data_IF_049922095636
#
_entry.id   IF_049922095636
#
_cell.length_a   1.000
_cell.length_b   1.000
_cell.length_c   1.000
_cell.angle_alpha   90.00
_cell.angle_beta   90.00
_cell.angle_gamma   90.00
#
_symmetry.space_group_name_H-M   'P 1'
#
loop_
_entity.id
_entity.type
_entity.pdbx_description
1 polymer ?
#
# COMPACT_ATOMS: atom_id res chain seq x y z
N UNK A 1 -25.81 11.27 -17.01
CA UNK A 1 -25.26 10.08 -17.96
C UNK A 1 -23.88 10.28 -18.72
N UNK A 2 -23.08 11.21 -18.61
CA UNK A 2 -21.98 11.43 -19.56
C UNK A 2 -20.42 10.86 -18.47
N UNK A 3 -21.02 11.01 -17.05
CA UNK A 3 -20.00 10.47 -15.80
C UNK A 3 -19.68 8.83 -15.95
N UNK A 4 -21.29 8.40 -16.49
CA UNK A 4 -21.12 6.89 -15.75
C UNK A 4 -20.37 5.84 -16.32
N UNK A 5 -19.70 6.24 -17.96
CA UNK A 5 -19.16 5.63 -18.92
C UNK A 5 -17.86 5.34 -18.31
N UNK A 6 -17.18 6.36 -17.89
CA UNK A 6 -15.73 6.49 -16.86
C UNK A 6 -15.91 5.19 -16.26
N UNK A 7 -17.10 5.92 -15.08
CA UNK A 7 -17.31 5.33 -13.74
C UNK A 7 -17.12 3.39 -14.19
N UNK A 8 -18.11 3.45 -15.09
CA UNK A 8 -18.29 1.82 -15.49
C UNK A 8 -16.93 1.31 -15.90
N UNK A 9 -16.05 2.08 -16.85
CA UNK A 9 -14.53 1.49 -16.94
C UNK A 9 -13.67 1.29 -16.44
N UNK A 10 -14.08 2.28 -14.90
CA UNK A 10 -13.63 2.16 -13.63
C UNK A 10 -13.71 1.15 -12.61
N UNK A 11 -14.85 0.69 -13.00
CA UNK A 11 -15.66 -0.52 -11.81
C UNK A 11 -15.16 -1.95 -13.02
N UNK A 12 -14.88 -1.93 -13.87
CA UNK A 12 -14.21 -3.16 -15.08
C UNK A 12 -12.81 -3.11 -14.35
N UNK A 13 -11.97 -2.17 -14.70
CA UNK A 13 -10.64 -1.96 -14.24
C UNK A 13 -10.79 -2.68 -12.67
N UNK A 14 -11.49 -2.24 -11.72
CA UNK A 14 -10.97 -3.25 -10.00
C UNK A 14 -11.60 -4.20 -10.00
N UNK A 15 -12.33 -4.23 -11.01
CA UNK A 15 -13.51 -6.20 -10.97
C UNK A 15 -12.22 -7.09 -11.50
N UNK A 16 -11.03 -6.29 -12.47
CA UNK A 16 -10.30 -7.08 -13.42
C UNK A 16 -8.77 -7.64 -12.58
N UNK A 17 -8.90 -6.86 -11.22
CA UNK A 17 -7.63 -7.19 -10.91
C UNK A 17 -7.76 -8.76 -10.42
N UNK A 18 -6.43 -9.02 -10.64
CA UNK A 18 -6.61 -11.14 -9.84
C UNK A 18 -4.99 -10.52 -8.96
N UNK A 19 -5.04 -10.93 -8.40
CA UNK A 19 -3.31 -11.89 -7.44
C UNK A 19 -3.42 -12.76 -7.58
N UNK A 20 -2.38 -12.85 -8.54
CA UNK A 20 -1.87 -14.37 -9.35
C UNK A 20 -0.20 -14.73 -9.00
N UNK A 21 0.19 -14.19 -8.09
CA UNK A 21 1.63 -13.93 -7.62
C UNK A 21 2.41 -15.47 -7.47
N UNK A 22 1.26 -16.33 -6.63
CA UNK A 22 1.46 -17.37 -6.11
C UNK A 22 0.99 -18.64 -6.74
N UNK A 23 0.27 -18.28 -7.54
CA UNK A 23 -0.40 -19.52 -8.18
C UNK A 23 0.31 -20.14 -9.53
N UNK A 24 1.39 -20.83 -9.30
CA UNK A 24 1.85 -21.14 -10.36
C UNK A 24 1.63 -22.92 -10.97
N UNK A 25 1.05 -23.30 -10.49
CA UNK A 25 0.10 -24.46 -11.26
C UNK A 25 -1.09 -24.15 -12.65
N UNK A 26 -1.43 -22.79 -12.25
CA UNK A 26 -2.52 -22.00 -13.20
C UNK A 26 -1.55 -21.99 -14.81
N UNK A 27 -2.24 -21.66 -15.83
CA UNK A 27 -2.03 -22.28 -17.01
C UNK A 27 -2.93 -20.93 -17.27
N UNK A 28 -1.95 -20.48 -18.81
CA UNK A 28 -1.82 -18.73 -19.38
C UNK A 28 -3.48 -18.67 -19.33
N UNK A 29 -4.01 -19.62 -19.93
CA UNK A 29 -5.64 -19.55 -20.48
C UNK A 29 -6.33 -19.49 -18.83
N UNK A 30 -6.04 -19.68 -17.74
CA UNK A 30 -6.47 -20.05 -16.57
C UNK A 30 -6.37 -18.61 -15.38
N UNK A 31 -5.57 -17.45 -16.46
CA UNK A 31 -5.24 -16.11 -16.27
C UNK A 31 -5.52 -15.29 -16.62
N UNK A 32 -7.32 -15.23 -17.57
CA UNK A 32 -7.31 -14.15 -18.59
C UNK A 32 -6.96 -12.42 -17.62
N UNK A 33 -6.66 -11.98 -18.81
CA UNK A 33 -6.34 -10.56 -18.53
C UNK A 33 -7.40 -9.84 -19.14
N UNK A 34 -7.47 -8.74 -18.69
CA UNK A 34 -8.75 -7.91 -19.50
C UNK A 34 -7.36 -7.10 -20.60
N UNK A 35 -7.29 -7.16 -21.50
CA UNK A 35 -6.77 -6.38 -22.38
C UNK A 35 -6.90 -5.38 -22.74
N UNK A 36 -8.20 -4.76 -23.49
CA UNK A 36 -8.62 -3.47 -23.83
C UNK A 36 -10.10 -3.28 -23.29
N UNK A 37 -10.71 -2.02 -22.48
CA UNK A 37 -12.11 -1.53 -22.70
C UNK A 37 -12.18 -0.25 -23.34
N UNK A 38 -13.36 -0.67 -24.71
CA UNK A 38 -13.74 0.69 -25.79
C UNK A 38 -14.83 0.71 -24.83
N UNK A 39 -14.76 2.45 -24.61
CA UNK A 39 -16.05 3.42 -24.52
C UNK A 39 -16.09 4.30 -25.72
N UNK A 40 -17.12 4.10 -26.31
CA UNK A 40 -17.40 4.86 -27.28
C UNK A 40 -18.31 6.10 -26.69
N UNK A 41 -17.43 6.64 -25.92
CA UNK A 41 -17.87 8.56 -25.57
C UNK A 41 -16.94 8.81 -25.52
N UNK A 42 -16.39 10.02 -26.16
CA UNK A 42 -15.05 10.91 -25.87
C UNK A 42 -14.87 11.34 -25.17
N UNK A 43 -15.86 11.90 -24.15
CA UNK A 43 -15.64 13.15 -22.89
C UNK A 43 -15.50 11.87 -22.34
N UNK A 44 -15.25 10.33 -21.97
CA UNK A 44 -15.53 9.52 -20.94
C UNK A 44 -13.91 9.23 -21.00
N UNK A 45 -13.11 9.05 -22.24
CA UNK A 45 -11.50 9.08 -22.24
C UNK A 45 -10.77 10.24 -21.60
N UNK A 46 -11.16 11.70 -21.77
CA UNK A 46 -10.57 12.30 -21.10
C UNK A 46 -10.96 12.03 -18.96
N UNK A 47 -11.85 11.91 -18.71
CA UNK A 47 -12.33 11.80 -17.56
C UNK A 47 -11.81 10.43 -17.12
N UNK A 48 -11.26 9.44 -17.76
CA UNK A 48 -10.58 8.19 -17.26
C UNK A 48 -9.36 8.10 -16.92
N UNK A 49 -8.13 9.11 -17.52
CA UNK A 49 -7.10 9.64 -16.86
C UNK A 49 -7.03 9.56 -15.40
N UNK A 50 -7.69 10.08 -14.44
CA UNK A 50 -7.89 10.23 -13.37
C UNK A 50 -8.46 9.14 -12.78
N UNK A 51 -9.25 8.14 -12.92
CA UNK A 51 -9.37 6.92 -12.91
C UNK A 51 -8.41 5.75 -13.21
N UNK A 52 -7.56 5.77 -14.52
CA UNK A 52 -6.62 5.09 -14.41
C UNK A 52 -5.47 4.76 -13.46
N UNK A 53 -5.36 6.56 -12.85
CA UNK A 53 -4.36 6.76 -11.91
C UNK A 53 -4.89 6.00 -10.79
N UNK A 54 -5.74 5.92 -10.34
CA UNK A 54 -6.65 5.51 -9.09
C UNK A 54 -6.73 4.19 -9.29
N UNK A 55 -7.04 3.46 -10.31
CA UNK A 55 -6.51 1.87 -9.88
C UNK A 55 -5.27 1.67 -9.98
N UNK A 56 -4.30 1.65 -10.68
CA UNK A 56 -2.71 2.07 -10.32
C UNK A 56 -2.51 1.65 -8.74
N UNK A 57 -3.24 3.09 -8.14
CA UNK A 57 -3.22 2.97 -6.95
C UNK A 57 -3.72 1.68 -6.11
N UNK A 58 -4.74 1.30 -6.53
CA UNK A 58 -5.73 0.22 -5.86
C UNK A 58 -5.12 -0.77 -5.77
N UNK A 59 -4.95 -1.14 -7.19
CA UNK A 59 -3.84 -2.59 -7.42
C UNK A 59 -2.76 -2.31 -6.64
N UNK A 60 -1.43 -1.46 -6.64
CA UNK A 60 -0.45 -1.35 -5.64
C UNK A 60 -0.80 -1.74 -4.44
N UNK A 61 -2.03 -1.51 -4.24
CA UNK A 61 -1.72 -1.71 -2.68
C UNK A 61 -3.02 -2.77 -2.17
N UNK A 62 -3.63 -3.66 -2.99
CA UNK A 62 -4.32 -4.52 -2.94
C UNK A 62 -2.77 -5.91 -2.57
N UNK A 63 -1.61 -5.54 -4.01
CA UNK A 63 -0.62 -6.43 -3.99
C UNK A 63 -0.32 -6.58 -2.42
N UNK A 64 -0.27 -5.35 -2.00
CA UNK A 64 0.97 -5.30 -0.78
C UNK A 64 0.04 -5.83 0.46
N UNK A 65 -1.36 -5.59 0.25
CA UNK A 65 -2.49 -5.95 1.49
C UNK A 65 -2.32 -8.01 1.02
N UNK A 66 -2.38 -8.18 -0.11
CA UNK A 66 -2.21 -9.76 -0.15
C UNK A 66 -1.09 -10.54 -0.02
N UNK A 67 -0.03 -9.73 -0.31
CA UNK A 67 1.40 -10.22 0.30
C UNK A 67 1.23 -11.07 1.73
N UNK A 68 1.76 -12.28 1.83
CA UNK A 68 1.92 -12.90 3.09
C UNK A 68 3.30 -12.35 3.59
N UNK A 69 2.83 -12.28 4.97
CA UNK A 69 4.23 -11.72 5.97
C UNK A 69 5.27 -12.25 6.11
N UNK A 70 5.66 -13.19 5.70
CA UNK A 70 6.90 -13.63 5.19
C UNK A 70 7.78 -13.66 4.01
N UNK A 71 7.02 -12.61 2.82
CA UNK A 71 7.25 -11.52 2.08
C UNK A 71 7.23 -10.47 2.18
N UNK A 72 6.17 -9.85 2.56
CA UNK A 72 6.01 -8.17 2.95
C UNK A 72 6.43 -8.13 4.30
N UNK A 73 7.37 -7.83 4.89
CA UNK A 73 8.48 -6.97 5.89
C UNK A 73 8.78 -5.98 6.19
N UNK A 74 8.77 -5.43 7.10
CA UNK A 74 8.95 -3.52 7.05
C UNK A 74 10.20 -3.35 5.81
N UNK A 75 11.41 -3.90 6.15
CA UNK A 75 12.45 -3.54 5.03
C UNK A 75 11.83 -3.98 3.57
N UNK A 76 11.52 -5.10 3.16
CA UNK A 76 10.79 -5.28 1.79
C UNK A 76 9.36 -3.99 1.83
N UNK A 77 8.45 -3.98 2.48
CA UNK A 77 7.69 -2.68 1.85
C UNK A 77 8.39 -1.20 1.88
N UNK A 78 9.31 -0.92 3.04
CA UNK A 78 10.29 0.17 2.66
C UNK A 78 10.87 0.16 1.22
N UNK A 79 11.40 -0.85 1.45
CA UNK A 79 12.20 -0.47 -0.38
C UNK A 79 10.75 -0.47 -1.92
N UNK A 80 9.77 -1.55 -1.56
CA UNK A 80 8.93 -1.04 -2.76
C UNK A 80 7.98 0.37 -2.57
N UNK A 81 7.98 1.12 -1.37
CA UNK A 81 7.69 2.58 -1.19
C UNK A 81 8.79 3.29 -2.05
N UNK A 82 9.77 2.68 -1.97
CA UNK A 82 11.19 3.79 -2.33
C UNK A 82 11.05 3.30 -4.19
N UNK A 83 10.25 2.72 -4.69
CA UNK A 83 10.18 2.68 -6.17
C UNK A 83 9.21 3.71 -6.71
N UNK A 84 8.39 4.41 -5.69
CA UNK A 84 7.43 5.39 -5.56
C UNK A 84 8.42 6.66 -6.14
N UNK A 85 9.66 7.31 -5.91
CA UNK A 85 10.75 7.73 -6.09
C UNK A 85 10.58 7.84 -7.72
N UNK A 86 10.51 7.05 -8.63
CA UNK A 86 10.47 7.07 -10.03
C UNK A 86 9.82 8.17 -10.44
N UNK A 87 8.33 8.36 -9.90
CA UNK A 87 7.16 9.08 -10.12
C UNK A 87 7.23 10.46 -9.61
N UNK A 88 8.33 11.06 -8.77
CA UNK A 88 8.79 11.98 -8.88
C UNK A 88 8.63 12.76 -7.15
N UNK A 89 7.88 11.37 -6.35
CA UNK A 89 7.98 11.42 -5.05
C UNK A 89 9.46 11.63 -3.67
N UNK A 90 9.80 12.37 -3.11
CA UNK A 90 10.74 12.54 -2.40
C UNK A 90 10.19 11.26 -1.20
N UNK A 91 11.07 10.06 -1.18
CA UNK A 91 11.03 9.24 -0.11
C UNK A 91 11.92 8.73 0.74
N UNK A 92 11.79 9.24 2.01
CA UNK A 92 12.71 8.77 2.96
C UNK A 92 12.42 7.68 3.96
N UNK A 93 13.32 7.19 4.28
CA UNK A 93 13.26 6.00 5.33
C UNK A 93 14.08 5.94 6.71
N UNK A 94 13.77 5.92 7.63
CA UNK A 94 14.59 5.79 9.19
C UNK A 94 14.55 4.72 9.51
N UNK A 95 15.47 4.41 9.71
CA UNK A 95 15.69 2.96 10.65
C UNK A 95 15.55 3.48 12.39
N UNK A 96 16.31 2.48 13.24
CA UNK A 96 15.64 1.94 14.48
C UNK A 96 16.60 3.10 14.99
N UNK A 97 17.41 3.39 14.70
CA UNK A 97 18.59 4.07 15.55
C UNK A 97 18.34 5.93 15.34
N UNK A 98 17.61 6.00 14.11
CA UNK A 98 16.73 7.50 13.72
C UNK A 98 16.28 7.50 14.27
N UNK A 99 15.43 6.74 14.25
CA UNK A 99 14.16 6.90 15.24
C UNK A 99 14.41 6.96 17.11
N UNK A 100 15.16 6.37 17.00
CA UNK A 100 15.89 6.59 18.97
C UNK A 100 16.03 7.43 18.98
N UNK A 101 16.48 8.46 17.71
CA UNK A 101 17.30 9.87 18.27
C UNK A 101 15.78 10.31 18.86
N UNK A 102 14.97 10.17 17.61
CA UNK A 102 13.86 11.22 17.62
C UNK A 102 13.08 10.90 18.62
N UNK A 103 13.24 10.09 19.68
CA UNK A 103 12.49 9.61 21.01
C UNK A 103 10.73 8.62 20.55
N UNK A 104 10.95 8.39 19.48
CA UNK A 104 10.16 7.15 19.31
C UNK A 104 10.15 6.27 20.03
N UNK A 105 9.99 6.01 20.84
CA UNK A 105 9.94 4.93 21.99
C UNK A 105 8.96 3.96 21.85
N UNK A 106 7.77 4.58 21.88
CA UNK A 106 6.50 4.24 21.91
C UNK A 106 6.45 2.76 20.25
N UNK A 107 6.87 3.64 19.30
CA UNK A 107 6.79 3.07 18.01
C UNK A 107 7.59 2.15 18.28
N UNK A 108 9.26 1.74 18.70
CA UNK A 108 10.10 1.06 18.38
C UNK A 108 10.08 0.00 19.69
N UNK A 109 9.25 0.06 20.67
CA UNK A 109 8.24 -1.12 21.88
C UNK A 109 7.54 -2.32 20.49
N UNK A 110 7.23 -1.49 20.13
CA UNK A 110 5.73 -2.80 19.14
C UNK A 110 6.26 -3.66 18.83
N UNK A 111 8.12 -2.96 17.88
CA UNK A 111 9.06 -3.74 16.89
C UNK A 111 9.48 -4.60 17.57
N UNK A 112 10.10 -4.58 18.90
CA UNK A 112 11.67 -5.06 19.75
C UNK A 112 10.87 -6.64 20.24
N UNK A 113 10.25 -7.30 19.30
CA UNK A 113 9.80 -8.71 19.80
C UNK A 113 9.88 -9.19 18.42
N UNK A 114 9.88 -8.25 17.39
CA UNK A 114 10.34 -8.93 15.89
C UNK A 114 11.78 -9.66 15.42
N UNK A 115 11.73 -10.34 14.39
CA UNK A 115 13.27 -10.06 13.97
C UNK A 115 13.84 -8.99 12.42
N UNK A 116 12.67 -8.64 12.32
CA UNK A 116 12.53 -7.50 11.28
C UNK A 116 12.51 -6.24 11.69
N UNK A 117 13.87 -5.20 11.45
CA UNK A 117 13.65 -3.89 12.45
C UNK A 117 12.16 -3.19 12.02
N UNK A 118 11.72 -2.47 12.47
CA UNK A 118 11.13 -1.52 12.62
C UNK A 118 11.47 -0.42 11.39
N UNK A 119 10.26 0.27 10.28
CA UNK A 119 11.44 1.32 9.76
C UNK A 119 9.71 2.14 9.55
N UNK A 120 10.48 3.59 9.35
CA UNK A 120 9.07 4.87 9.23
C UNK A 120 10.31 5.39 7.88
N UNK A 121 8.98 5.17 7.17
CA UNK A 121 8.79 5.83 5.67
C UNK A 121 8.12 7.09 5.38
N UNK A 122 8.52 8.21 5.36
CA UNK A 122 8.53 8.99 4.98
C UNK A 122 8.19 9.58 3.43
N UNK A 123 7.03 9.68 2.94
CA UNK A 123 6.90 9.58 1.13
C UNK A 123 6.29 11.70 1.48
N UNK A 124 6.72 12.37 0.86
CA UNK A 124 6.44 13.54 0.01
C UNK A 124 6.55 14.36 -1.12
N UNK A 125 5.27 14.80 -1.62
CA UNK A 125 4.63 15.06 -3.03
C UNK A 125 4.68 16.87 -2.98
N UNK A 126 5.27 17.87 -3.76
CA UNK A 126 5.00 18.67 -3.47
C UNK A 126 4.54 19.63 -4.73
N UNK A 127 3.38 19.10 -5.48
CA UNK A 127 3.04 19.26 -6.81
C UNK A 127 2.02 20.39 -6.34
N UNK A 128 1.13 21.30 -5.00
CA UNK A 128 0.40 21.76 -4.68
C UNK A 128 0.48 23.17 -5.16
N UNK A 129 2.06 23.63 -5.24
CA UNK A 129 2.26 25.08 -5.26
C UNK A 129 2.16 25.62 -4.00
N UNK A 130 1.80 27.10 -3.50
CA UNK A 130 1.24 27.48 -2.61
C UNK A 130 -0.38 26.74 -1.64
N UNK A 131 -0.57 25.72 -1.85
CA UNK A 131 -1.53 24.35 -1.27
C UNK A 131 -1.02 24.24 0.24
N UNK A 132 -2.35 24.04 1.47
CA UNK A 132 -1.53 23.84 2.35
C UNK A 132 -1.53 22.46 2.09
N UNK A 133 -0.36 22.01 2.75
CA UNK A 133 -0.04 20.90 2.82
C UNK A 133 -0.78 19.20 3.65
N UNK A 134 -1.36 18.33 3.30
CA UNK A 134 -2.27 17.29 3.59
C UNK A 134 -1.62 16.08 4.44
N UNK A 135 -1.27 16.23 5.68
CA UNK A 135 -0.34 15.17 6.25
C UNK A 135 -1.12 13.69 6.01
N UNK A 136 -0.98 12.60 5.60
CA UNK A 136 -1.57 11.30 5.96
C UNK A 136 -0.76 10.53 7.17
N UNK A 137 -1.21 9.88 7.96
CA UNK A 137 -0.24 9.06 8.70
C UNK A 137 -0.56 7.83 9.05
N UNK A 138 0.02 6.71 9.08
CA UNK A 138 0.09 5.13 8.12
C UNK A 138 0.82 4.21 9.17
N UNK A 139 0.00 3.59 10.42
CA UNK A 139 0.36 2.51 10.45
C UNK A 139 0.01 1.48 9.44
N UNK A 140 1.13 0.58 9.53
CA UNK A 140 2.19 -0.71 9.10
C UNK A 140 2.47 -2.00 9.19
N UNK A 141 1.70 -2.38 10.23
CA UNK A 141 2.19 -3.54 10.86
C UNK A 141 1.74 -4.88 9.71
N UNK A 142 2.91 -5.08 9.34
CA UNK A 142 3.14 -6.17 8.28
C UNK A 142 2.67 -7.73 9.24
N UNK A 143 2.39 -7.86 10.52
CA UNK A 143 2.01 -9.27 10.66
C UNK A 143 1.37 -8.91 12.71
N UNK A 144 0.38 -8.40 12.89
CA UNK A 144 -0.12 -8.73 14.37
C UNK A 144 -0.39 -10.13 14.98
N UNK A 145 0.55 -10.78 15.56
CA UNK A 145 -0.02 -11.99 16.35
C UNK A 145 -0.21 -11.71 17.61
N UNK A 146 -0.17 -10.37 18.32
CA UNK A 146 -0.62 -9.86 19.36
C UNK A 146 0.92 -9.55 20.84
N UNK A 147 1.94 -10.22 20.37
CA UNK A 147 3.15 -10.39 20.82
C UNK A 147 2.69 -11.32 22.39
N UNK A 148 3.25 -10.17 23.42
CA UNK A 148 3.48 -11.22 24.70
C UNK A 148 1.36 -11.80 24.97
N UNK A 149 0.86 -10.42 24.75
CA UNK A 149 -1.10 -10.65 24.75
C UNK A 149 -1.30 -11.82 23.50
N UNK A 150 -0.74 -13.08 22.76
CA UNK A 150 -0.96 -13.49 21.89
C UNK A 150 -2.15 -14.15 21.43
N UNK A 151 -2.46 -13.38 20.14
CA UNK A 151 -3.66 -13.76 19.34
C UNK A 151 -4.31 -15.20 19.58
N UNK A 152 -5.58 -15.46 19.29
CA UNK A 152 -6.49 -16.71 19.46
C UNK A 152 -5.66 -17.29 17.92
N UNK A 153 -5.53 -18.28 17.82
CA UNK A 153 -5.13 -19.38 16.57
C UNK A 153 -6.30 -19.35 15.29
N UNK A 154 -7.46 -18.76 15.62
CA UNK A 154 -8.23 -18.62 14.69
C UNK A 154 -8.07 -17.01 14.37
N UNK A 155 -8.08 -16.66 13.13
CA UNK A 155 -8.21 -15.20 12.47
C UNK A 155 -7.09 -15.04 12.71
N UNK A 156 -5.99 -15.21 13.42
CA UNK A 156 -4.64 -14.98 12.92
C UNK A 156 -3.86 -15.06 11.60
N UNK A 157 -4.70 -16.02 10.90
CA UNK A 157 -3.98 -15.95 9.11
C UNK A 157 -4.43 -14.52 8.37
N UNK A 158 -5.36 -13.95 9.22
CA UNK A 158 -5.69 -12.45 8.48
C UNK A 158 -5.34 -11.59 8.68
N UNK A 159 -4.16 -11.77 10.00
CA UNK A 159 -3.43 -10.43 10.27
C UNK A 159 -2.61 -9.65 9.67
N UNK A 160 -2.01 -10.45 8.33
CA UNK A 160 -1.35 -9.57 7.32
C UNK A 160 -2.38 -8.78 6.67
N UNK A 161 -3.28 -8.66 6.81
CA UNK A 161 -4.62 -7.24 6.87
C UNK A 161 -4.16 -6.19 7.19
N UNK A 162 -3.46 -6.43 8.58
CA UNK A 162 -3.83 -4.91 9.70
C UNK A 162 -2.72 -3.87 9.15
N UNK A 163 -2.26 -3.79 7.86
CA UNK A 163 -1.58 -2.91 7.15
C UNK A 163 -2.96 -2.42 6.20
N UNK A 164 -4.05 -2.96 5.71
CA UNK A 164 -5.14 -2.99 5.05
C UNK A 164 -5.57 -1.57 4.54
N UNK A 165 -5.16 -0.58 5.96
CA UNK A 165 -5.68 0.83 5.30
C UNK A 165 -4.44 2.05 4.72
N UNK A 166 -2.92 1.45 4.79
CA UNK A 166 -2.38 1.67 3.30
C UNK A 166 -2.75 1.48 2.29
N UNK A 167 -3.53 1.07 1.32
CA UNK A 167 -4.39 0.69 0.18
C UNK A 167 -5.47 1.57 0.17
N UNK A 168 -6.02 2.54 0.99
CA UNK A 168 -7.32 2.93 0.82
C UNK A 168 -6.77 4.46 0.66
N UNK A 169 -6.65 4.48 -0.59
CA UNK A 169 -8.09 5.86 -1.03
C UNK A 169 -7.60 7.22 -1.75
N UNK A 170 -6.32 7.44 -1.36
CA UNK A 170 -5.97 9.03 -1.68
C UNK A 170 -4.34 9.38 -2.36
N UNK A 171 -3.25 8.43 -1.93
CA UNK A 171 -2.22 8.65 -2.19
C UNK A 171 -2.17 9.30 -3.62
N UNK A 172 -2.74 9.17 -4.65
CA UNK A 172 -2.01 8.94 -6.28
C UNK A 172 -2.93 10.01 -6.82
N UNK A 173 -4.33 10.35 -6.90
CA UNK A 173 -4.79 11.93 -7.86
C UNK A 173 -4.22 12.89 -7.34
N UNK A 174 -3.03 13.03 -6.17
CA UNK A 174 -2.47 14.11 -5.87
C UNK A 174 -2.24 15.02 -6.84
N UNK A 175 -1.74 14.93 -7.64
CA UNK A 175 -1.25 15.62 -8.59
C UNK A 175 -1.70 17.24 -8.63
N UNK A 176 -2.48 17.63 -7.78
CA UNK A 176 -2.69 19.33 -7.37
C UNK A 176 -2.31 19.47 -5.95
N UNK A 177 -2.06 18.54 -5.59
CA UNK A 177 -1.59 19.72 -4.18
C UNK A 177 -0.82 19.27 -3.36
N UNK A 178 -0.02 19.71 -1.85
CA UNK A 178 1.09 19.27 -1.40
C UNK A 178 0.62 18.10 -0.61
N UNK A 179 1.67 17.32 -0.49
CA UNK A 179 1.13 15.92 0.51
C UNK A 179 2.56 15.45 1.33
N UNK A 180 2.01 14.90 2.22
CA UNK A 180 3.36 14.26 3.51
C UNK A 180 2.21 13.12 3.86
N UNK A 181 3.25 11.68 3.32
CA UNK A 181 2.39 10.51 3.99
C UNK A 181 3.86 9.74 4.85
N UNK A 182 2.92 9.56 6.07
CA UNK A 182 4.14 8.87 6.85
C UNK A 182 3.73 7.66 7.22
N UNK A 183 4.28 6.70 7.04
CA UNK A 183 4.20 4.95 7.53
C UNK A 183 4.92 4.34 8.86
N UNK A 184 4.32 3.68 9.08
CA UNK A 184 4.97 3.28 10.47
C UNK A 184 4.88 1.51 10.17
N UNK A 185 6.52 1.59 9.89
CA UNK A 185 6.02 -0.24 9.39
C UNK A 185 6.80 -1.27 10.64
N UNK A 186 5.84 -2.30 10.98
CA UNK A 186 6.39 -2.99 12.36
C UNK A 186 5.97 -4.58 12.04
N UNK A 187 6.44 -5.05 12.59
CA UNK A 187 6.07 -6.88 13.07
C UNK A 187 5.41 -7.09 14.33
N UNK A 188 4.34 -6.96 14.66
CA UNK A 188 4.26 -7.15 16.65
C UNK A 188 4.24 -8.77 16.53
N UNK A 189 4.88 -8.99 17.31
CA UNK A 189 5.78 -10.45 17.76
C UNK A 189 6.66 -11.13 17.17
N UNK A 190 6.79 -12.28 17.69
CA UNK A 190 7.87 -13.55 16.41
C UNK A 190 7.19 -13.94 15.22
N UNK A 191 6.99 -13.90 14.17
CA UNK A 191 6.43 -15.10 13.65
C UNK A 191 7.12 -16.19 13.79
N UNK A 192 6.21 -16.90 13.72
CA UNK A 192 5.81 -18.30 14.22
C UNK A 192 6.37 -19.49 12.57
N UNK A 193 8.00 -19.37 12.78
CA UNK A 193 8.68 -20.54 11.71
C UNK A 193 7.90 -21.52 11.96
N UNK A 194 6.95 -21.86 10.79
CA UNK A 194 6.42 -22.97 10.01
C UNK A 194 7.67 -23.77 9.41
#
# INVERSE_FOLDING_TARGET
MRHNAARAAFGVGLASYRFDKYRTKLKAEQKPKLENIVVDVEAAKNEFVHYSALLDGVSFARDLSNEPANILNPPEFAARLRELSALGIEVTVLGEQEMLALGMGSFLGVGQGSIYPSQLVVMKYNGGADEKPLALVGKGLCFDSGGISLKPSGGMEAMKGDMAWLACRKIWPMATRNALVILLLQCRGKPLRS
#
